data_IF_156260325229
#
_entry.id   IF_156260325229
#
_cell.length_a   1.000
_cell.length_b   1.000
_cell.length_c   1.000
_cell.angle_alpha   90.00
_cell.angle_beta   90.00
_cell.angle_gamma   90.00
#
_symmetry.space_group_name_H-M   'P 1'
#
loop_
_entity.id
_entity.type
_entity.pdbx_description
1 polymer ?
#
# COMPACT_ATOMS: atom_id res chain seq x y z
N UNK A 1 16.43 19.09 89.94
CA UNK A 1 15.24 18.35 89.36
C UNK A 1 15.00 18.75 88.19
N UNK A 2 15.15 17.92 86.79
CA UNK A 2 15.17 18.26 85.38
C UNK A 2 14.23 16.93 85.17
N UNK A 3 12.99 17.69 84.84
CA UNK A 3 12.03 17.08 83.76
C UNK A 3 11.78 16.67 82.71
N UNK A 4 12.30 15.72 81.70
CA UNK A 4 12.56 15.95 80.31
C UNK A 4 11.26 15.38 79.75
N UNK A 5 10.65 16.26 79.12
CA UNK A 5 9.50 15.95 78.04
C UNK A 5 9.82 15.57 76.76
N UNK A 6 9.70 14.08 76.58
CA UNK A 6 9.55 13.59 75.06
C UNK A 6 8.30 14.13 74.41
N UNK A 7 8.25 14.66 73.22
CA UNK A 7 7.83 14.77 72.25
C UNK A 7 7.73 13.59 71.15
N UNK A 8 6.87 12.91 71.54
CA UNK A 8 6.57 11.89 70.48
C UNK A 8 6.28 12.37 69.65
N UNK A 9 6.52 12.18 67.72
CA UNK A 9 6.33 13.19 66.42
C UNK A 9 5.91 11.88 65.87
N UNK A 10 4.18 11.62 66.00
CA UNK A 10 3.70 10.46 64.88
C UNK A 10 3.62 11.19 63.13
N UNK A 11 4.51 10.74 63.09
CA UNK A 11 4.78 10.56 61.20
C UNK A 11 3.87 9.70 60.47
N UNK A 12 2.71 10.14 60.39
CA UNK A 12 1.20 9.52 59.32
C UNK A 12 1.69 10.01 57.80
N UNK A 13 2.83 8.48 57.43
CA UNK A 13 2.31 8.28 55.93
C UNK A 13 1.11 7.91 55.24
N UNK A 14 0.66 9.37 55.01
CA UNK A 14 -0.31 8.69 53.65
C UNK A 14 -0.36 8.43 53.03
N UNK A 15 -0.23 6.84 52.94
CA UNK A 15 -0.28 6.45 51.31
C UNK A 15 -1.11 6.78 50.26
N UNK A 16 -0.71 7.68 49.50
CA UNK A 16 -1.72 8.13 49.04
C UNK A 16 -1.92 7.12 48.04
N UNK A 17 -3.51 5.88 47.62
CA UNK A 17 -3.54 5.31 46.85
C UNK A 17 -4.03 5.73 45.46
N UNK A 18 -3.24 5.94 44.23
CA UNK A 18 -3.65 6.56 43.20
C UNK A 18 -4.60 5.31 42.80
N UNK A 19 -5.88 5.88 42.95
CA UNK A 19 -6.75 5.10 42.48
C UNK A 19 -6.86 5.22 40.97
N UNK A 20 -5.98 4.42 39.76
CA UNK A 20 -6.23 4.60 38.35
C UNK A 20 -7.46 5.04 38.24
N UNK A 21 -8.28 6.17 37.54
CA UNK A 21 -9.52 5.77 37.01
C UNK A 21 -9.54 5.48 35.63
N UNK A 22 -10.87 4.64 35.15
CA UNK A 22 -11.46 4.22 34.27
C UNK A 22 -10.79 4.78 32.89
N UNK A 23 -10.89 3.95 31.74
CA UNK A 23 -10.09 4.74 30.14
C UNK A 23 -11.44 4.86 30.21
N UNK A 24 -11.96 6.02 29.43
CA UNK A 24 -13.10 6.56 28.77
C UNK A 24 -13.46 6.57 27.41
N UNK A 25 -14.29 6.66 26.99
CA UNK A 25 -14.70 7.28 25.31
C UNK A 25 -13.90 8.40 25.10
N UNK A 26 -13.74 9.03 25.84
CA UNK A 26 -13.16 10.37 25.42
C UNK A 26 -11.52 10.40 25.55
N UNK A 27 -11.16 9.40 26.35
CA UNK A 27 -9.42 9.40 26.39
C UNK A 27 -9.22 8.41 24.84
N UNK A 28 -9.78 7.70 24.74
CA UNK A 28 -9.66 6.32 23.29
C UNK A 28 -10.01 7.68 21.98
N UNK A 29 -10.90 8.42 22.08
CA UNK A 29 -11.03 9.34 20.52
C UNK A 29 -10.15 10.34 20.87
N UNK A 30 -9.33 10.86 21.88
CA UNK A 30 -7.75 11.81 21.64
C UNK A 30 -6.94 11.21 21.49
N UNK A 31 -7.22 9.74 22.14
CA UNK A 31 -5.44 9.08 21.86
C UNK A 31 -5.51 8.67 19.81
N UNK A 32 -6.70 8.31 19.40
CA UNK A 32 -7.03 7.87 18.12
C UNK A 32 -7.03 9.14 17.11
N UNK A 33 -7.70 10.57 17.69
CA UNK A 33 -7.41 11.43 16.90
C UNK A 33 -5.91 12.29 16.72
N UNK A 34 -4.95 11.86 17.74
CA UNK A 34 -3.79 12.22 17.74
C UNK A 34 -2.96 11.34 17.04
N UNK A 35 -3.21 10.03 16.93
CA UNK A 35 -2.83 9.07 16.58
C UNK A 35 -2.84 9.69 14.97
N UNK A 36 -4.10 9.85 14.08
CA UNK A 36 -4.58 10.30 12.95
C UNK A 36 -4.13 11.33 12.77
N UNK A 37 -3.50 12.39 13.47
CA UNK A 37 -2.99 13.89 13.17
C UNK A 37 -1.31 13.71 13.10
N UNK A 38 -0.62 12.63 13.50
CA UNK A 38 0.00 12.30 13.81
C UNK A 38 1.00 11.02 11.88
N UNK A 39 -0.55 10.81 11.82
CA UNK A 39 -0.27 10.39 10.17
C UNK A 39 -0.41 11.41 9.38
N UNK A 40 -1.42 12.15 9.50
CA UNK A 40 -1.63 12.80 8.73
C UNK A 40 -0.44 14.25 8.35
N UNK A 41 0.09 14.75 9.38
CA UNK A 41 1.77 15.54 9.05
C UNK A 41 2.93 14.41 8.34
N UNK A 42 2.75 13.23 8.60
CA UNK A 42 3.76 12.66 7.79
C UNK A 42 3.47 12.40 7.00
N UNK A 43 2.64 12.18 6.08
CA UNK A 43 1.83 12.50 4.69
C UNK A 43 1.78 13.07 3.94
N UNK A 44 1.81 14.87 4.86
CA UNK A 44 1.91 15.68 3.93
C UNK A 44 3.58 16.24 3.69
N UNK A 45 4.23 15.62 4.60
CA UNK A 45 5.79 15.79 4.23
C UNK A 45 6.35 15.02 2.88
N UNK A 46 5.37 14.06 2.75
CA UNK A 46 5.37 13.39 1.20
C UNK A 46 4.45 13.72 0.29
N UNK A 47 3.94 15.03 0.41
CA UNK A 47 2.91 15.78 -0.58
C UNK A 47 1.87 15.18 -0.95
N UNK A 48 1.43 14.42 0.26
CA UNK A 48 -0.14 14.08 0.25
C UNK A 48 -1.11 14.94 0.79
N UNK A 49 -2.45 15.13 1.33
CA UNK A 49 -3.23 15.81 2.13
C UNK A 49 -4.47 14.40 2.31
N UNK A 50 -4.13 14.50 3.66
CA UNK A 50 -5.25 13.63 4.69
C UNK A 50 -5.92 14.69 5.23
N UNK A 51 -7.38 14.32 4.94
CA UNK A 51 -8.52 13.96 5.71
C UNK A 51 -8.97 13.39 6.92
N UNK A 52 -9.35 13.38 8.18
CA UNK A 52 -10.32 12.24 9.01
C UNK A 52 -11.41 12.68 9.21
N UNK A 53 -12.52 11.43 9.52
CA UNK A 53 -13.07 11.49 10.88
C UNK A 53 -12.99 9.81 11.34
N UNK A 54 -13.19 10.65 13.02
CA UNK A 54 -13.04 9.53 14.12
C UNK A 54 -14.88 9.16 13.90
N UNK A 55 -14.94 7.83 13.76
CA UNK A 55 -16.51 6.94 13.70
C UNK A 55 -16.84 7.22 15.54
N UNK A 56 -18.24 7.46 15.51
CA UNK A 56 -18.92 7.05 16.98
C UNK A 56 -18.06 6.33 17.68
N UNK A 57 -17.93 6.52 18.64
CA UNK A 57 -17.69 5.72 20.13
C UNK A 57 -18.75 5.51 21.04
N UNK A 58 -19.49 4.87 21.54
CA UNK A 58 -20.04 4.95 22.08
C UNK A 58 -19.91 5.73 23.93
N UNK A 59 -20.47 6.61 24.59
CA UNK A 59 -19.89 7.35 25.51
C UNK A 59 -20.00 6.70 27.36
N UNK A 60 -20.90 5.29 27.01
CA UNK A 60 -20.87 4.69 27.82
C UNK A 60 -19.44 3.75 28.21
N UNK A 61 -18.94 3.76 27.22
CA UNK A 61 -17.17 2.61 27.03
C UNK A 61 -16.86 3.17 28.61
N UNK A 62 -16.57 2.05 29.61
CA UNK A 62 -15.56 2.44 30.58
C UNK A 62 -14.66 1.11 30.50
N UNK A 63 -13.20 1.18 30.45
CA UNK A 63 -12.46 -0.34 30.05
C UNK A 63 -11.88 0.33 31.37
N UNK A 64 -10.80 -0.61 31.86
CA UNK A 64 -9.71 -1.14 32.91
C UNK A 64 -9.18 -0.04 32.45
N UNK A 65 -8.77 0.54 33.49
CA UNK A 65 -7.30 1.84 33.79
C UNK A 65 -6.38 1.40 33.09
N UNK A 66 -5.63 2.13 32.32
CA UNK A 66 -4.23 1.98 31.94
C UNK A 66 -3.20 2.86 32.31
N UNK A 67 -2.10 2.17 32.47
CA UNK A 67 -1.29 2.65 33.77
C UNK A 67 -0.11 2.92 32.80
N UNK A 68 -0.48 2.50 31.26
CA UNK A 68 0.84 2.86 30.24
C UNK A 68 0.20 3.87 29.45
N UNK A 69 0.99 4.69 27.98
CA UNK A 69 0.10 5.13 26.98
C UNK A 69 -0.73 4.20 26.29
N UNK A 70 -1.85 4.56 25.70
CA UNK A 70 -2.45 3.80 24.70
C UNK A 70 -2.05 3.87 23.37
N UNK A 71 -1.48 2.36 23.44
CA UNK A 71 -0.97 2.22 21.92
C UNK A 71 -1.92 1.96 20.65
N UNK A 72 -1.74 2.98 19.83
CA UNK A 72 -2.79 3.19 18.61
C UNK A 72 -2.60 3.15 17.64
N UNK A 73 -2.67 2.54 16.77
CA UNK A 73 -2.51 1.66 15.20
C UNK A 73 -3.07 1.82 14.23
N UNK A 74 -3.23 1.39 13.10
CA UNK A 74 -4.34 0.92 11.99
C UNK A 74 -4.30 -0.13 12.13
N UNK A 75 -5.16 -1.10 12.15
CA UNK A 75 -5.71 -2.70 12.01
C UNK A 75 -5.60 -3.00 10.74
N UNK A 76 -5.08 -2.30 9.20
CA UNK A 76 -5.29 -2.61 8.06
C UNK A 76 -4.44 -1.59 7.05
N UNK A 77 -4.01 -1.67 5.99
CA UNK A 77 -3.40 -0.65 5.21
C UNK A 77 -4.63 0.54 4.97
N UNK A 78 -3.92 1.71 5.44
CA UNK A 78 -5.16 2.99 4.96
C UNK A 78 -4.71 3.43 3.71
N UNK A 79 -3.79 2.60 2.82
CA UNK A 79 -4.00 3.24 1.57
C UNK A 79 -4.96 2.20 0.33
N UNK A 80 -5.68 1.46 1.27
CA UNK A 80 -6.63 0.41 0.49
C UNK A 80 -8.21 0.85 0.67
N UNK A 81 -8.68 1.57 1.36
CA UNK A 81 -10.03 1.91 1.79
C UNK A 81 -9.93 3.12 2.45
N UNK A 82 -10.70 4.03 2.57
CA UNK A 82 -11.38 5.31 3.17
C UNK A 82 -11.70 4.78 4.37
N UNK A 83 -12.24 3.59 4.69
CA UNK A 83 -13.04 3.57 6.21
C UNK A 83 -11.90 2.30 6.96
N UNK A 84 -10.52 2.46 7.45
CA UNK A 84 -9.67 1.57 7.96
C UNK A 84 -9.91 1.28 9.27
N UNK A 85 -9.58 0.31 10.16
CA UNK A 85 -9.99 0.28 11.71
C UNK A 85 -8.69 0.63 12.29
N UNK A 86 -9.03 1.74 13.26
CA UNK A 86 -8.15 1.56 14.07
C UNK A 86 -8.52 0.73 15.39
N UNK A 87 -6.76 0.08 16.02
CA UNK A 87 -6.86 -0.19 16.92
C UNK A 87 -6.64 0.28 17.88
N UNK A 88 -6.80 0.42 19.12
CA UNK A 88 -6.20 1.22 20.69
C UNK A 88 -6.35 0.14 21.80
N UNK A 89 -5.55 -0.12 21.84
CA UNK A 89 -4.72 -1.08 23.26
C UNK A 89 -3.99 -0.50 24.28
N UNK A 90 -4.35 -0.94 25.52
CA UNK A 90 -3.88 -0.87 26.29
C UNK A 90 -2.92 -2.25 27.31
N UNK A 91 -1.68 -2.10 27.20
CA UNK A 91 -0.45 -3.38 27.49
C UNK A 91 -0.26 -3.15 29.22
N UNK A 92 -0.89 -2.14 30.06
CA UNK A 92 -1.08 -2.31 31.54
C UNK A 92 -1.14 -3.95 32.21
N UNK A 93 -2.20 -3.21 33.41
CA UNK A 93 -1.73 -4.84 34.43
C UNK A 93 -3.18 -5.35 33.77
N UNK A 94 -3.83 -4.96 33.35
CA UNK A 94 -5.55 -5.42 32.91
C UNK A 94 -5.40 -5.09 31.34
N UNK A 95 -5.01 -5.58 30.25
CA UNK A 95 -4.67 -5.75 29.54
C UNK A 95 -6.14 -5.84 28.64
N UNK A 96 -6.36 -5.24 27.53
CA UNK A 96 -7.80 -4.68 26.62
C UNK A 96 -7.31 -4.25 25.15
N UNK A 97 -7.99 -4.35 24.20
CA UNK A 97 -8.06 -4.07 23.14
C UNK A 97 -9.56 -3.60 22.91
N UNK A 98 -9.43 -2.57 21.58
CA UNK A 98 -10.81 -2.52 21.01
C UNK A 98 -10.26 -1.54 19.83
N UNK A 99 -11.36 -1.67 18.64
CA UNK A 99 -11.38 -1.33 17.33
C UNK A 99 -11.78 0.26 16.96
N UNK A 100 -11.85 0.99 16.67
CA UNK A 100 -12.13 2.45 16.08
C UNK A 100 -12.24 2.35 14.89
N UNK A 101 -13.93 2.72 14.15
CA UNK A 101 -13.83 3.01 12.71
C UNK A 101 -13.60 4.58 12.53
N UNK A 102 -12.74 4.58 11.27
CA UNK A 102 -12.06 5.91 10.97
C UNK A 102 -12.74 5.81 9.01
N UNK A 103 -13.03 7.13 8.78
CA UNK A 103 -12.70 7.88 7.90
C UNK A 103 -11.46 8.46 7.41
N UNK A 104 -10.79 8.34 6.51
CA UNK A 104 -9.62 8.78 6.39
C UNK A 104 -9.18 8.91 4.31
N UNK A 105 -9.55 9.87 4.37
CA UNK A 105 -9.47 10.03 2.77
C UNK A 105 -7.43 10.98 2.35
N UNK A 106 -6.87 10.10 1.97
CA UNK A 106 -5.60 10.51 0.94
C UNK A 106 -6.22 10.96 0.02
N UNK A 107 -5.37 12.56 -0.38
CA UNK A 107 -5.42 12.72 -1.20
C UNK A 107 -4.00 13.07 -1.84
N UNK A 108 -3.83 12.93 -3.21
CA UNK A 108 -2.50 13.15 -3.92
C UNK A 108 -1.98 12.58 -5.23
N UNK A 109 -1.12 12.85 -6.30
CA UNK A 109 -0.87 12.93 -7.34
C UNK A 109 -1.59 11.66 -7.91
N UNK A 110 -2.25 11.49 -8.84
CA UNK A 110 -2.04 10.23 -9.88
C UNK A 110 -2.46 10.44 -11.40
N UNK A 111 -2.51 9.81 -11.85
CA UNK A 111 -2.47 9.38 -13.68
C UNK A 111 -4.32 9.49 -13.46
N UNK A 112 -4.45 10.20 -14.46
CA UNK A 112 -6.20 10.30 -15.05
C UNK A 112 -6.45 10.31 -16.66
N UNK A 113 -7.01 9.67 -17.20
CA UNK A 113 -7.07 9.60 -18.90
C UNK A 113 -7.72 11.42 -19.61
N UNK A 114 -6.95 11.74 -19.78
CA UNK A 114 -6.66 13.50 -20.41
C UNK A 114 -8.41 13.31 -21.60
N UNK A 115 -8.42 11.97 -21.98
CA UNK A 115 -9.53 11.74 -23.15
C UNK A 115 -9.66 10.10 -22.94
N UNK A 116 -11.14 9.90 -23.64
CA UNK A 116 -11.69 8.29 -23.84
C UNK A 116 -10.60 7.67 -24.34
N UNK A 117 -10.11 5.99 -24.23
CA UNK A 117 -9.12 5.06 -24.46
C UNK A 117 -10.22 3.92 -24.90
N UNK A 118 -9.89 3.38 -25.73
CA UNK A 118 -10.39 2.49 -26.54
C UNK A 118 -9.58 0.86 -26.07
N UNK A 119 -10.72 -0.38 -25.79
CA UNK A 119 -10.02 -1.56 -25.62
C UNK A 119 -8.32 -1.88 -26.39
N UNK A 120 -7.60 -2.05 -25.94
CA UNK A 120 -5.93 -2.45 -26.73
C UNK A 120 -5.10 -1.46 -27.25
N UNK A 121 -5.59 0.21 -27.12
CA UNK A 121 -4.73 1.12 -27.45
C UNK A 121 -3.36 1.44 -26.49
N UNK A 122 -2.89 1.98 -27.37
CA UNK A 122 -1.93 2.33 -26.40
C UNK A 122 -1.13 3.50 -26.10
N UNK A 123 -0.91 3.76 -25.28
CA UNK A 123 -0.46 4.83 -24.46
C UNK A 123 0.54 5.44 -24.36
N UNK A 124 0.40 6.87 -24.87
CA UNK A 124 1.17 7.52 -24.83
C UNK A 124 1.59 9.21 -24.06
N UNK A 125 2.37 9.52 -23.75
CA UNK A 125 2.46 10.64 -22.66
C UNK A 125 1.19 11.83 -22.69
N UNK A 126 0.64 12.09 -24.07
CA UNK A 126 0.09 13.16 -24.13
C UNK A 126 -1.56 12.66 -23.87
N UNK A 127 -1.97 11.47 -23.58
CA UNK A 127 -3.10 11.25 -23.04
C UNK A 127 -3.18 10.88 -21.83
N UNK A 128 -1.94 11.68 -20.70
CA UNK A 128 -2.17 10.99 -19.27
C UNK A 128 -1.84 12.56 -18.94
N UNK A 129 -3.01 12.97 -17.70
CA UNK A 129 -2.70 13.89 -16.75
C UNK A 129 -2.44 13.83 -15.40
N UNK A 130 -2.17 14.09 -15.13
CA UNK A 130 -1.49 14.40 -13.59
C UNK A 130 -2.60 15.16 -12.80
N UNK A 131 -3.16 14.44 -11.86
CA UNK A 131 -4.21 15.28 -11.17
C UNK A 131 -4.37 14.65 -9.31
N UNK A 132 -4.54 15.35 -8.81
CA UNK A 132 -4.81 15.27 -7.61
C UNK A 132 -6.23 14.51 -7.13
N UNK A 133 -6.48 13.49 -6.43
CA UNK A 133 -7.48 12.73 -6.19
C UNK A 133 -7.75 11.46 -5.02
N UNK A 134 -8.73 11.43 -4.43
CA UNK A 134 -8.64 10.38 -3.57
C UNK A 134 -8.16 9.22 -3.55
N UNK A 135 -6.40 8.84 -3.35
CA UNK A 135 -5.61 7.40 -3.51
C UNK A 135 -6.05 6.38 -2.81
N UNK A 136 -6.99 6.58 -1.70
CA UNK A 136 -6.93 5.29 -1.14
C UNK A 136 -8.47 4.86 -1.51
N UNK A 137 -9.62 5.22 -2.27
CA UNK A 137 -10.30 5.15 -2.56
C UNK A 137 -10.94 3.64 -3.56
N UNK A 138 -9.60 3.33 -4.09
CA UNK A 138 -9.90 2.38 -4.50
C UNK A 138 -8.38 1.00 -4.14
N UNK A 139 -8.82 0.07 -3.83
CA UNK A 139 -8.14 -1.28 -3.74
C UNK A 139 -7.25 -1.62 -4.55
N UNK A 140 -7.45 -1.38 -5.70
CA UNK A 140 -6.42 -1.60 -7.03
C UNK A 140 -5.24 -0.75 -7.11
N UNK A 141 -5.42 0.71 -6.26
CA UNK A 141 -3.91 1.26 -6.17
C UNK A 141 -4.29 2.12 -7.63
N UNK A 142 -3.07 2.69 -7.42
CA UNK A 142 -3.60 4.30 -8.48
C UNK A 142 -1.76 4.34 -9.40
N UNK A 143 -2.31 4.46 -10.26
CA UNK A 143 -0.85 4.88 -11.33
C UNK A 143 -0.22 6.61 -11.20
N UNK A 144 1.35 6.61 -10.37
CA UNK A 144 1.32 8.31 -10.14
C UNK A 144 2.73 8.28 -11.36
N UNK A 145 3.31 7.45 -11.89
CA UNK A 145 4.52 7.81 -12.57
C UNK A 145 4.23 7.65 -13.84
N UNK A 146 4.05 8.28 -14.78
CA UNK A 146 4.22 8.15 -16.70
C UNK A 146 4.47 7.80 -17.24
N UNK A 147 6.09 7.49 -16.33
CA UNK A 147 7.12 6.49 -17.38
C UNK A 147 6.89 5.15 -17.33
N UNK A 148 5.65 4.39 -16.38
CA UNK A 148 5.82 3.01 -16.16
C UNK A 148 4.47 2.49 -16.67
N UNK A 149 3.24 3.63 -17.00
CA UNK A 149 2.44 3.80 -18.15
C UNK A 149 2.08 3.65 -19.58
N UNK A 150 3.35 4.52 -20.10
CA UNK A 150 3.70 5.08 -21.50
C UNK A 150 4.26 3.92 -22.52
N UNK A 151 3.79 3.40 -23.25
CA UNK A 151 3.56 2.03 -24.12
C UNK A 151 3.01 0.94 -23.65
N UNK A 152 2.30 0.98 -22.22
CA UNK A 152 1.26 -0.05 -22.25
C UNK A 152 -0.36 0.17 -22.99
N UNK A 153 -0.55 -1.22 -22.65
CA UNK A 153 -1.94 -1.18 -23.93
C UNK A 153 -3.27 -1.65 -22.72
N UNK A 154 -3.92 -0.68 -23.26
CA UNK A 154 -5.21 -0.58 -22.49
C UNK A 154 -6.07 -1.88 -22.58
N UNK A 155 -6.66 -2.57 -21.54
CA UNK A 155 -7.35 -3.87 -21.22
C UNK A 155 -8.35 -3.98 -21.41
N UNK A 156 -9.23 -2.63 -20.99
CA UNK A 156 -10.69 -2.47 -20.83
C UNK A 156 -10.87 -1.11 -21.54
N UNK A 157 -12.15 -0.29 -22.23
CA UNK A 157 -12.26 1.41 -22.41
C UNK A 157 -12.59 2.04 -21.48
N UNK A 158 -11.62 2.79 -20.97
CA UNK A 158 -11.04 4.24 -20.11
C UNK A 158 -12.07 5.27 -20.41
N UNK A 159 -12.91 5.87 -19.28
CA UNK A 159 -13.61 7.69 -19.91
C UNK A 159 -12.69 8.25 -19.76
N UNK A 160 -12.82 9.57 -19.87
CA UNK A 160 -11.96 10.57 -19.53
C UNK A 160 -12.23 10.76 -18.34
N UNK A 161 -10.91 11.74 -17.58
CA UNK A 161 -10.92 11.61 -16.04
C UNK A 161 -11.04 10.29 -15.54
N UNK A 162 -11.12 9.55 -15.82
CA UNK A 162 -11.10 8.03 -14.80
C UNK A 162 -9.30 8.05 -14.31
N UNK A 163 -8.95 7.90 -13.53
CA UNK A 163 -8.22 7.40 -12.66
C UNK A 163 -7.58 5.94 -13.35
N UNK A 164 -6.01 5.98 -13.61
CA UNK A 164 -5.51 4.66 -14.07
C UNK A 164 -5.09 4.13 -13.03
N UNK A 165 -6.10 2.84 -13.02
CA UNK A 165 -5.12 1.75 -12.03
C UNK A 165 -4.64 0.73 -12.56
N UNK A 166 -3.21 -0.10 -12.23
CA UNK A 166 -2.61 -1.31 -12.94
C UNK A 166 -3.55 -2.27 -13.41
N UNK A 167 -4.89 -2.59 -13.23
CA UNK A 167 -5.55 -3.64 -13.26
C UNK A 167 -6.23 -3.04 -14.88
N UNK A 168 -6.39 -2.09 -15.80
CA UNK A 168 -6.48 -1.29 -16.64
C UNK A 168 -5.64 -1.64 -17.50
N UNK A 169 -4.66 -1.77 -17.26
CA UNK A 169 -3.55 -1.78 -18.56
C UNK A 169 -2.76 -2.71 -18.30
N UNK A 170 -1.95 -3.22 -19.41
CA UNK A 170 -1.43 -4.52 -19.64
C UNK A 170 -0.04 -3.84 -20.49
N UNK A 171 1.09 -4.98 -20.42
CA UNK A 171 2.12 -5.10 -21.48
C UNK A 171 2.22 -5.28 -22.56
N UNK A 172 2.63 -4.20 -23.48
CA UNK A 172 2.62 -4.67 -24.71
C UNK A 172 2.90 -6.18 -25.01
N UNK A 173 2.80 -6.75 -25.99
CA UNK A 173 3.18 -8.62 -26.56
C UNK A 173 4.30 -7.80 -27.16
N UNK A 174 5.17 -8.87 -26.90
CA UNK A 174 6.52 -8.00 -27.31
C UNK A 174 7.11 -9.42 -28.49
N UNK A 175 6.30 -10.33 -28.28
CA UNK A 175 6.44 -11.60 -29.15
C UNK A 175 4.98 -12.16 -29.55
N UNK A 176 4.73 -12.41 -30.47
CA UNK A 176 3.31 -12.76 -30.80
C UNK A 176 3.66 -14.46 -31.00
N UNK A 177 2.21 -15.49 -30.92
CA UNK A 177 2.05 -16.74 -31.20
C UNK A 177 2.72 -16.45 -32.83
N UNK A 178 3.45 -17.65 -33.10
CA UNK A 178 3.76 -17.45 -34.85
C UNK A 178 5.03 -16.89 -35.09
N UNK A 179 5.86 -15.83 -34.43
CA UNK A 179 6.60 -15.44 -34.83
C UNK A 179 8.05 -15.61 -35.09
N UNK A 180 8.75 -15.48 -35.77
CA UNK A 180 10.42 -15.46 -35.74
C UNK A 180 11.32 -14.99 -34.90
N UNK A 181 11.83 -15.54 -33.63
CA UNK A 181 12.29 -14.79 -32.33
C UNK A 181 13.95 -15.54 -32.55
N UNK A 182 14.63 -14.72 -31.98
CA UNK A 182 16.00 -15.05 -31.70
C UNK A 182 16.37 -15.44 -30.12
N UNK A 183 16.35 -16.88 -30.14
CA UNK A 183 16.75 -17.84 -28.97
C UNK A 183 18.22 -17.05 -28.95
N UNK A 184 18.22 -16.73 -27.27
CA UNK A 184 19.85 -16.52 -27.16
C UNK A 184 20.43 -17.67 -25.78
N UNK A 185 21.66 -18.12 -25.64
CA UNK A 185 21.57 -18.57 -24.38
C UNK A 185 22.91 -18.43 -23.99
N UNK A 186 23.22 -18.15 -22.42
CA UNK A 186 24.80 -17.14 -22.12
C UNK A 186 25.14 -18.18 -20.47
N UNK A 187 26.14 -18.33 -21.14
CA UNK A 187 26.67 -19.27 -19.92
C UNK A 187 28.16 -19.05 -19.59
N UNK A 188 28.69 -17.72 -18.86
CA UNK A 188 29.56 -17.03 -18.44
C UNK A 188 30.01 -16.53 -19.21
N UNK A 189 30.85 -16.40 -20.11
CA UNK A 189 31.54 -15.41 -21.39
C UNK A 189 31.13 -16.21 -22.79
N UNK A 190 30.18 -17.26 -22.55
CA UNK A 190 29.42 -18.22 -23.42
C UNK A 190 28.56 -17.42 -24.08
N UNK A 191 28.18 -17.13 -25.23
CA UNK A 191 26.60 -17.03 -25.82
C UNK A 191 26.19 -17.65 -27.53
N UNK A 192 25.22 -18.31 -27.42
CA UNK A 192 24.86 -18.69 -28.39
C UNK A 192 23.26 -18.31 -28.87
N UNK A 193 23.49 -17.93 -29.74
CA UNK A 193 22.17 -17.75 -30.61
C UNK A 193 21.62 -18.99 -31.82
N UNK A 194 20.13 -18.53 -31.76
CA UNK A 194 20.07 -19.38 -32.89
C UNK A 194 18.27 -18.96 -32.96
N UNK A 195 17.74 -19.30 -34.64
CA UNK A 195 16.39 -19.15 -34.45
C UNK A 195 15.43 -19.85 -34.25
N UNK A 196 14.19 -19.12 -34.06
CA UNK A 196 12.99 -20.14 -33.39
C UNK A 196 11.51 -19.48 -33.79
N UNK A 197 10.66 -20.15 -33.45
CA UNK A 197 9.22 -20.01 -33.30
C UNK A 197 8.16 -19.77 -32.47
N UNK A 198 7.61 -18.69 -31.89
CA UNK A 198 7.26 -18.64 -30.81
C UNK A 198 5.77 -19.48 -31.08
N UNK A 199 5.72 -20.10 -29.88
CA UNK A 199 4.67 -21.47 -29.72
C UNK A 199 3.45 -20.52 -28.71
N UNK A 200 3.60 -19.24 -28.29
CA UNK A 200 2.53 -18.41 -27.88
C UNK A 200 2.71 -16.79 -27.39
N UNK A 201 1.90 -16.03 -27.22
CA UNK A 201 2.09 -14.71 -26.80
C UNK A 201 2.81 -14.73 -25.82
N UNK A 202 3.85 -13.50 -25.74
CA UNK A 202 4.30 -13.08 -24.09
C UNK A 202 4.66 -11.32 -24.18
N UNK A 203 4.59 -10.50 -23.35
CA UNK A 203 5.16 -9.30 -23.07
C UNK A 203 6.94 -9.23 -22.24
N UNK A 204 7.68 -8.82 -22.66
CA UNK A 204 9.21 -8.91 -22.27
C UNK A 204 8.88 -8.69 -20.33
N UNK A 205 9.69 -9.43 -20.27
CA UNK A 205 10.25 -10.41 -19.03
C UNK A 205 9.15 -11.32 -18.88
N UNK A 206 8.13 -11.81 -19.51
CA UNK A 206 7.44 -13.05 -19.00
C UNK A 206 7.96 -14.22 -19.79
N UNK A 207 7.64 -15.41 -19.70
CA UNK A 207 8.50 -17.13 -20.06
C UNK A 207 7.28 -17.58 -21.15
N UNK A 208 7.71 -17.74 -22.85
CA UNK A 208 7.37 -18.03 -23.40
C UNK A 208 7.74 -19.64 -23.78
N UNK A 209 7.21 -20.03 -24.84
CA UNK A 209 7.49 -21.65 -25.07
C UNK A 209 8.05 -21.16 -26.78
N UNK A 210 9.13 -21.71 -27.09
CA UNK A 210 9.79 -21.39 -28.14
C UNK A 210 10.38 -22.93 -28.93
N UNK A 211 9.88 -22.72 -30.21
CA UNK A 211 10.94 -24.00 -30.67
C UNK A 211 11.61 -23.57 -31.57
N UNK A 212 13.13 -24.21 -31.63
CA UNK A 212 14.40 -24.07 -31.88
C UNK A 212 13.99 -24.83 -33.53
N UNK A 213 14.41 -23.88 -34.67
CA UNK A 213 14.19 -24.01 -36.04
C UNK A 213 15.24 -25.20 -36.78
N UNK A 214 16.40 -25.11 -35.96
CA UNK A 214 17.19 -26.02 -36.37
C UNK A 214 17.21 -27.22 -35.88
N UNK A 215 17.14 -27.34 -34.52
CA UNK A 215 16.84 -28.94 -33.99
C UNK A 215 15.59 -29.33 -33.57
N UNK A 216 13.95 -28.67 -34.25
CA UNK A 216 12.73 -29.10 -33.78
C UNK A 216 12.46 -29.16 -31.96
N UNK A 217 13.47 -28.68 -31.17
CA UNK A 217 12.98 -28.42 -29.66
C UNK A 217 12.13 -27.41 -29.51
N UNK A 218 11.67 -27.64 -28.65
CA UNK A 218 10.95 -26.93 -27.79
C UNK A 218 11.56 -26.27 -26.35
N UNK A 219 11.86 -25.20 -26.19
CA UNK A 219 12.38 -24.24 -24.82
C UNK A 219 11.64 -23.92 -24.03
N UNK A 220 11.57 -23.47 -23.02
CA UNK A 220 11.02 -21.85 -22.60
C UNK A 220 12.24 -21.22 -22.27
N UNK A 221 11.67 -19.84 -22.86
CA UNK A 221 12.80 -18.47 -22.42
C UNK A 221 11.68 -17.57 -22.43
N UNK A 222 12.79 -16.49 -21.33
CA UNK A 222 12.11 -15.29 -21.16
C UNK A 222 11.81 -14.54 -22.22
N UNK A 223 11.40 -13.18 -22.49
CA UNK A 223 11.25 -12.48 -23.48
C UNK A 223 11.83 -11.60 -22.90
N UNK A 224 13.17 -11.25 -23.89
CA UNK A 224 13.75 -9.51 -23.35
C UNK A 224 14.02 -8.55 -23.91
N UNK A 225 13.26 -8.81 -25.14
CA UNK A 225 13.21 -7.90 -25.40
C UNK A 225 12.43 -7.83 -27.29
N UNK A 226 11.27 -7.29 -27.89
CA UNK A 226 10.67 -7.71 -28.93
C UNK A 226 11.41 -8.44 -30.22
N UNK A 227 10.56 -9.63 -30.73
CA UNK A 227 11.25 -10.27 -30.60
C UNK A 227 12.63 -11.30 -30.22
N UNK A 228 13.09 -10.83 -29.50
CA UNK A 228 13.87 -11.66 -28.49
C UNK A 228 14.14 -12.34 -26.91
N UNK A 229 14.26 -13.87 -27.02
CA UNK A 229 13.91 -14.59 -26.34
C UNK A 229 15.38 -15.35 -25.68
N UNK A 230 15.37 -15.20 -24.46
CA UNK A 230 16.65 -15.77 -23.37
C UNK A 230 16.10 -17.01 -22.62
N UNK A 231 17.24 -17.95 -22.63
CA UNK A 231 16.80 -19.59 -22.10
C UNK A 231 17.67 -18.80 -21.12
N UNK A 232 17.14 -19.11 -19.64
CA UNK A 232 17.77 -19.24 -18.62
C UNK A 232 18.64 -20.56 -18.66
N UNK A 233 19.77 -20.30 -18.07
CA UNK A 233 20.70 -21.47 -17.63
C UNK A 233 20.78 -21.91 -16.24
#
# INVERSE_FOLDING_TARGET
MRTKLLVSLLFMSALANSVLAETTANEIRTATTSFLDAFARTQAREGYQVTFETGRIDSRISLAPCSAPLAVEFSGDPWKSEHPSVQVACSGERPWRMFVTVTVSISGPALVAARPFGRGERITKGMLEARSVVVNASRRGIMTDAALVEGMVVRRPVNAGSVLTPDLLEAPVAVARGDHVIISARSGSFSVRSRGKALASASVGEQVLVENLASSRTVKANVIAPGHVEVPM
#
